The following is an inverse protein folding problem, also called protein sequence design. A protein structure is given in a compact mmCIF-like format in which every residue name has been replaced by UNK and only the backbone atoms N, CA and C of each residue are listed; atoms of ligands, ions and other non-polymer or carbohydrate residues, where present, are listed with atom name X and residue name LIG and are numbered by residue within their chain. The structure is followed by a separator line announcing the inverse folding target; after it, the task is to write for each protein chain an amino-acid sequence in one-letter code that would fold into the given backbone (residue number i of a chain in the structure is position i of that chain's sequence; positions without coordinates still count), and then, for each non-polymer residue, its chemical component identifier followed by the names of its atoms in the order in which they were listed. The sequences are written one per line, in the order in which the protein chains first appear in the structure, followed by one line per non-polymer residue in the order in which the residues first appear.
data_IF_963771308414
#
_entry.id   IF_963771308414
#
_cell.length_a   1.000
_cell.length_b   1.000
_cell.length_c   1.000
_cell.angle_alpha   90.00
_cell.angle_beta   90.00
_cell.angle_gamma   90.00
#
_symmetry.space_group_name_H-M   'P 1'
#
loop_
_entity.id
_entity.type
_entity.pdbx_description
1 polymer ?
#
# COMPACT_ATOMS: atom_id res chain seq x y z
N UNK A 1 5.23 -9.09 -10.09
CA UNK A 1 4.59 -7.62 -9.81
C UNK A 1 3.88 -7.48 -10.57
N UNK A 2 2.32 -8.01 -10.54
CA UNK A 2 1.45 -8.50 -11.23
C UNK A 2 0.75 -9.32 -10.49
N UNK A 3 -0.47 -9.68 -10.69
CA UNK A 3 -1.06 -10.49 -9.77
C UNK A 3 -2.82 -10.20 -9.28
N UNK A 4 -2.94 -10.61 -8.40
CA UNK A 4 -4.73 -10.55 -8.05
C UNK A 4 -4.74 -9.00 -7.06
N UNK A 5 -3.36 -8.76 -6.59
CA UNK A 5 -3.85 -7.78 -5.02
C UNK A 5 -3.82 -6.55 -5.48
N UNK A 6 -4.25 -5.91 -6.37
CA UNK A 6 -3.71 -4.58 -7.66
C UNK A 6 -4.57 -3.82 -6.62
N UNK A 7 -5.51 -3.97 -5.71
CA UNK A 7 -6.47 -3.00 -4.90
C UNK A 7 -6.33 -3.54 -3.85
N UNK A 8 -6.45 -3.33 -2.21
CA UNK A 8 -6.88 -3.67 -0.99
C UNK A 8 -8.21 -4.02 -1.04
N UNK A 9 -9.06 -2.78 -1.35
CA UNK A 9 -10.17 -2.87 -1.52
C UNK A 9 -10.53 -1.40 -2.44
N UNK A 10 -12.02 -1.64 -2.39
CA UNK A 10 -12.70 -0.12 -3.10
C UNK A 10 -13.68 0.64 -2.49
N UNK A 11 -13.37 1.85 -2.45
CA UNK A 11 -15.11 2.72 -1.72
C UNK A 11 -15.33 3.43 -2.65
N UNK A 12 -16.82 3.76 -2.79
CA UNK A 12 -17.60 4.26 -4.12
C UNK A 12 -18.90 5.07 -3.49
N UNK A 13 -19.14 6.52 -3.70
CA UNK A 13 -19.59 7.48 -2.97
C UNK A 13 -20.27 8.06 -3.88
N UNK A 14 -21.50 7.90 -4.14
CA UNK A 14 -23.01 8.55 -5.03
C UNK A 14 -22.96 9.87 -4.40
N UNK A 15 -22.86 10.76 -4.97
CA UNK A 15 -23.62 12.28 -4.55
C UNK A 15 -24.31 13.01 -5.61
N UNK A 16 -25.21 13.86 -5.22
CA UNK A 16 -26.14 14.50 -5.95
C UNK A 16 -25.61 15.51 -6.88
N UNK A 17 -26.04 15.41 -7.70
CA UNK A 17 -25.91 16.33 -8.81
C UNK A 17 -27.00 17.25 -9.56
N UNK A 18 -26.25 18.31 -10.17
CA UNK A 18 -27.19 19.35 -11.07
C UNK A 18 -27.22 18.21 -12.35
N UNK A 19 -28.87 18.84 -13.11
CA UNK A 19 -29.32 17.74 -14.19
C UNK A 19 -28.69 17.66 -15.55
N UNK A 20 -27.94 19.25 -15.49
CA UNK A 20 -26.71 19.21 -16.34
C UNK A 20 -24.82 19.14 -16.16
N UNK A 21 -24.45 18.22 -15.11
CA UNK A 21 -23.49 18.07 -14.54
C UNK A 21 -23.33 16.33 -14.00
N UNK A 22 -22.40 15.59 -14.01
CA UNK A 22 -21.69 14.79 -13.51
C UNK A 22 -20.12 14.25 -13.19
N UNK A 23 -20.14 14.99 -12.02
CA UNK A 23 -17.94 14.96 -11.95
C UNK A 23 -18.05 13.49 -11.65
N UNK A 24 -17.27 12.33 -11.68
CA UNK A 24 -16.57 11.28 -11.73
C UNK A 24 -14.97 11.65 -11.16
N UNK A 25 -15.03 11.17 -9.98
CA UNK A 25 -13.35 10.88 -9.27
C UNK A 25 -12.80 9.92 -9.02
N UNK A 26 -11.59 9.52 -9.16
CA UNK A 26 -10.80 7.99 -9.15
C UNK A 26 -9.98 8.75 -8.38
N UNK A 27 -9.06 8.35 -6.85
CA UNK A 27 -8.61 8.66 -6.01
C UNK A 27 -8.28 7.25 -4.73
N UNK A 28 -6.78 7.32 -4.71
CA UNK A 28 -5.99 6.21 -4.30
C UNK A 28 -5.58 6.49 -2.92
N UNK A 29 -5.61 5.82 -2.06
CA UNK A 29 -4.52 5.55 -0.61
C UNK A 29 -3.12 4.44 -1.37
N UNK A 30 -1.97 5.36 -1.21
CA UNK A 30 -0.97 4.14 -1.53
C UNK A 30 -0.51 3.14 -0.43
N UNK A 31 0.36 2.55 -0.46
CA UNK A 31 1.22 1.55 0.15
C UNK A 31 1.30 2.31 1.64
N UNK A 32 1.84 3.24 1.52
CA UNK A 32 1.85 4.66 2.37
C UNK A 32 0.56 4.92 3.13
N UNK A 33 -0.68 4.60 3.83
CA UNK A 33 -1.61 4.93 3.73
C UNK A 33 -1.52 5.34 5.50
N UNK A 34 -1.91 6.73 5.69
CA UNK A 34 -1.36 7.88 6.73
C UNK A 34 -2.07 8.65 7.25
N UNK A 35 -3.35 8.12 7.04
CA UNK A 35 -4.37 9.24 8.10
C UNK A 35 -4.51 9.17 9.53
N UNK A 36 -4.81 9.98 10.39
CA UNK A 36 -5.32 9.84 11.74
C UNK A 36 -6.51 10.38 12.22
N UNK A 37 -7.25 10.48 13.08
CA UNK A 37 -8.50 11.27 13.11
C UNK A 37 -8.50 11.64 14.58
N UNK A 38 -8.87 13.16 14.94
CA UNK A 38 -8.40 13.84 16.28
C UNK A 38 -9.78 14.12 16.72
N UNK A 39 -9.79 14.07 17.84
CA UNK A 39 -11.36 14.85 18.07
C UNK A 39 -11.63 15.68 19.63
N UNK A 40 -11.74 16.76 20.30
CA UNK A 40 -11.57 17.42 21.06
C UNK A 40 -12.86 17.34 21.89
N UNK A 41 -12.88 16.96 23.15
CA UNK A 41 -13.71 17.38 24.00
C UNK A 41 -13.78 18.04 24.95
N UNK A 42 -14.71 18.35 25.92
CA UNK A 42 -14.86 18.58 27.61
C UNK A 42 -14.28 17.72 28.80
N UNK A 43 -14.05 16.35 28.08
CA UNK A 43 -12.78 15.26 28.56
C UNK A 43 -11.51 15.32 28.45
N UNK A 44 -10.89 16.42 27.07
CA UNK A 44 -10.14 16.68 26.80
C UNK A 44 -9.42 16.59 24.87
N UNK A 45 -8.26 16.04 24.61
CA UNK A 45 -7.66 15.88 23.58
C UNK A 45 -7.67 14.73 22.99
N UNK A 46 -8.06 13.86 22.04
CA UNK A 46 -8.04 12.47 21.64
C UNK A 46 -7.62 12.50 20.72
N UNK A 47 -6.85 11.40 20.03
CA UNK A 47 -6.12 11.06 18.57
C UNK A 47 -6.36 9.33 18.39
N UNK A 48 -6.62 9.43 17.50
CA UNK A 48 -7.08 8.13 16.76
C UNK A 48 -5.56 7.01 17.34
N UNK A 49 -5.70 5.75 18.07
CA UNK A 49 -4.74 5.00 18.38
C UNK A 49 -4.62 3.45 16.93
N UNK A 50 -3.40 3.77 16.51
CA UNK A 50 -3.04 3.26 15.38
C UNK A 50 -2.26 1.82 15.86
N UNK A 51 -1.84 1.05 14.99
CA UNK A 51 -1.29 -0.62 15.34
C UNK A 51 0.21 0.13 15.66
N UNK A 52 0.56 -0.10 17.05
CA UNK A 52 2.28 -0.01 17.77
C UNK A 52 2.86 -1.07 17.40
N UNK A 53 2.30 -2.37 17.52
CA UNK A 53 3.16 -3.63 17.23
C UNK A 53 2.84 -4.31 15.84
N UNK A 54 3.29 -3.76 14.98
CA UNK A 54 3.29 -4.37 13.27
C UNK A 54 3.51 -5.45 12.96
N UNK A 55 4.23 -6.09 13.95
CA UNK A 55 5.12 -7.61 13.91
C UNK A 55 4.72 -8.42 13.80
N UNK A 56 3.64 -8.71 14.62
CA UNK A 56 2.12 -9.57 14.47
C UNK A 56 1.60 -9.45 13.14
N UNK A 57 1.95 -9.11 12.52
CA UNK A 57 1.33 -9.06 11.36
C UNK A 57 2.49 -10.04 9.99
N UNK A 58 3.46 -10.18 10.66
CA UNK A 58 4.59 -11.30 9.43
C UNK A 58 3.73 -12.27 9.97
N UNK A 59 3.63 -12.93 8.27
CA UNK A 59 3.22 -14.83 8.56
C UNK A 59 4.45 -15.23 8.76
N UNK A 60 4.23 -16.64 9.59
CA UNK A 60 5.43 -17.82 9.31
C UNK A 60 5.64 -18.50 7.82
N UNK A 61 5.42 -17.64 6.73
CA UNK A 61 5.92 -17.99 5.45
C UNK A 61 7.24 -17.11 5.48
N UNK A 62 8.24 -17.62 5.14
CA UNK A 62 9.73 -16.94 5.02
C UNK A 62 10.05 -16.73 3.31
N UNK A 63 10.94 -15.78 2.74
CA UNK A 63 11.32 -15.95 1.18
C UNK A 63 11.99 -17.53 0.75
N UNK A 64 12.18 -18.11 1.38
CA UNK A 64 12.15 -19.91 1.23
C UNK A 64 11.34 -20.60 0.37
N UNK A 65 9.78 -19.70 1.16
CA UNK A 65 9.00 -20.48 0.84
C UNK A 65 8.08 -19.98 -0.28
N UNK A 66 8.39 -18.49 -0.98
CA UNK A 66 8.14 -18.22 -1.95
C UNK A 66 8.96 -18.38 -3.20
N UNK A 67 10.05 -19.63 -2.89
CA UNK A 67 10.95 -20.16 -4.29
C UNK A 67 10.35 -20.48 -5.40
N UNK A 68 8.89 -21.03 -5.09
CA UNK A 68 8.42 -22.26 -6.01
C UNK A 68 7.33 -21.81 -6.81
N UNK A 69 8.10 -21.37 -8.02
CA UNK A 69 7.64 -21.30 -9.37
C UNK A 69 8.41 -20.28 -10.43
N UNK A 70 9.91 -21.14 -10.32
CA UNK A 70 10.72 -20.33 -11.70
C UNK A 70 10.92 -18.77 -11.56
N UNK A 71 10.70 -18.00 -10.51
CA UNK A 71 10.98 -16.60 -9.81
C UNK A 71 12.02 -16.00 -9.46
N UNK A 72 13.40 -17.30 -9.06
CA UNK A 72 13.80 -17.36 -8.08
C UNK A 72 15.62 -16.96 -8.34
N UNK A 73 15.92 -16.83 -9.41
CA UNK A 73 17.07 -16.59 -9.77
C UNK A 73 17.12 -15.10 -10.05
N UNK A 74 17.38 -14.54 -8.64
CA UNK A 74 17.62 -13.17 -8.29
C UNK A 74 19.22 -13.15 -9.03
N UNK A 75 19.28 -12.40 -10.34
CA UNK A 75 20.71 -12.37 -10.74
C UNK A 75 21.68 -11.09 -9.94
N UNK A 76 22.44 -11.30 -9.30
CA UNK A 76 23.46 -10.34 -8.64
C UNK A 76 24.41 -9.89 -9.87
N UNK A 77 24.02 -8.67 -9.74
CA UNK A 77 25.06 -7.36 -10.60
C UNK A 77 26.06 -6.47 -9.51
N UNK A 78 26.89 -6.70 -9.44
CA UNK A 78 28.00 -5.64 -9.37
C UNK A 78 27.86 -4.08 -9.93
N UNK A 79 27.57 -3.11 -9.05
CA UNK A 79 27.46 -2.00 -9.99
C UNK A 79 28.39 -1.19 -9.81
N UNK A 80 29.59 -1.50 -9.77
CA UNK A 80 31.03 -1.23 -9.19
C UNK A 80 31.76 -1.24 -10.36
N UNK A 81 30.87 -1.36 -11.72
CA UNK A 81 32.08 -1.92 -13.38
C UNK A 81 31.34 -0.41 -13.67
N UNK A 82 32.64 -0.24 -15.01
CA UNK A 82 31.88 0.52 -16.14
C UNK A 82 30.56 0.59 -16.47
N UNK A 83 29.85 1.50 -17.11
CA UNK A 83 28.82 1.57 -17.82
C UNK A 83 28.72 0.17 -18.65
N UNK A 84 29.65 0.38 -19.37
CA UNK A 84 29.81 -0.78 -20.74
C UNK A 84 29.53 -2.37 -20.45
N UNK A 85 30.16 -2.36 -19.07
CA UNK A 85 30.13 -3.55 -18.27
C UNK A 85 29.04 -4.02 -17.99
N UNK A 86 27.60 -3.29 -17.56
CA UNK A 86 26.80 -3.41 -16.60
C UNK A 86 25.79 -3.24 -17.70
N UNK A 87 25.36 -2.72 -18.75
CA UNK A 87 24.69 -2.20 -19.78
C UNK A 87 23.81 -3.51 -20.52
#
# INVERSE_FOLDING_TARGET
FGGKYFCHDVRVVRLPRHGASCPVAIAVSCSADRQAVAKITAEGVFLEQLETDPARFLPETTDEHLSEDGADEVVRIDLNQPMDDIL
#
